data_IF_189746328909
#
_entry.id   IF_189746328909
#
_cell.length_a   1.000
_cell.length_b   1.000
_cell.length_c   1.000
_cell.angle_alpha   90.00
_cell.angle_beta   90.00
_cell.angle_gamma   90.00
#
_symmetry.space_group_name_H-M   'P 1'
#
loop_
_entity.id
_entity.type
_entity.pdbx_description
1 polymer ?
#
# COMPACT_ATOMS: atom_id res chain seq x y z
N UNK A 1 -8.19 -48.99 -8.19
CA UNK A 1 -7.11 -48.72 -7.01
C UNK A 1 -5.73 -47.50 -7.44
N UNK A 2 -6.31 -46.49 -7.01
CA UNK A 2 -5.54 -45.04 -7.81
C UNK A 2 -4.42 -45.34 -6.82
N UNK A 3 -3.06 -45.02 -6.74
CA UNK A 3 -2.01 -45.27 -6.35
C UNK A 3 -1.46 -43.10 -6.28
N UNK A 4 -2.16 -42.76 -4.96
CA UNK A 4 -1.72 -41.51 -4.39
C UNK A 4 -0.08 -41.63 -4.18
N UNK A 5 0.48 -41.51 -5.94
CA UNK A 5 1.70 -40.84 -5.37
C UNK A 5 1.73 -39.10 -4.53
N UNK A 6 2.52 -39.26 -3.43
CA UNK A 6 2.48 -38.18 -1.69
C UNK A 6 3.89 -38.05 -3.19
N UNK A 7 3.59 -36.33 -3.50
CA UNK A 7 4.70 -35.66 -3.83
C UNK A 7 5.58 -35.17 -2.65
N UNK A 8 6.63 -35.75 -2.92
CA UNK A 8 7.41 -34.83 -1.72
C UNK A 8 8.02 -34.14 -2.51
N UNK A 9 8.52 -32.83 -1.46
CA UNK A 9 8.52 -31.72 -1.77
C UNK A 9 10.48 -31.54 -2.04
N UNK A 10 10.75 -31.14 -3.46
CA UNK A 10 11.96 -30.91 -3.70
C UNK A 10 12.81 -29.87 -2.31
N UNK A 11 13.43 -30.57 -1.62
CA UNK A 11 14.61 -30.38 -0.40
C UNK A 11 15.64 -29.64 -1.11
N UNK A 12 15.61 -28.20 -0.93
CA UNK A 12 16.98 -27.15 -1.15
C UNK A 12 18.32 -27.70 -1.01
N UNK A 13 18.59 -28.58 -1.98
CA UNK A 13 20.01 -28.31 -1.37
C UNK A 13 21.18 -26.50 -1.39
N UNK A 14 21.92 -26.36 -0.71
CA UNK A 14 22.51 -24.95 -0.81
C UNK A 14 23.12 -25.03 -2.17
N UNK A 15 23.01 -23.78 -2.58
CA UNK A 15 24.13 -23.27 -4.35
C UNK A 15 24.56 -22.45 -3.30
N UNK A 16 25.86 -22.22 -2.63
CA UNK A 16 26.49 -21.35 -2.33
C UNK A 16 27.28 -21.22 -3.57
N UNK A 17 27.18 -20.31 -4.84
CA UNK A 17 28.44 -19.64 -5.70
C UNK A 17 29.65 -19.36 -4.50
N UNK A 18 30.64 -20.35 -4.73
CA UNK A 18 31.74 -20.11 -3.73
C UNK A 18 32.28 -18.78 -4.50
N UNK A 19 31.94 -18.15 -5.43
CA UNK A 19 32.58 -16.93 -5.50
C UNK A 19 32.49 -15.68 -4.42
N UNK A 20 33.98 -15.28 -4.29
CA UNK A 20 34.46 -14.69 -3.38
C UNK A 20 34.18 -13.21 -4.27
N UNK A 21 34.02 -12.21 -3.27
CA UNK A 21 33.42 -10.85 -3.33
C UNK A 21 33.68 -10.35 -4.94
N UNK A 22 32.54 -9.53 -5.32
CA UNK A 22 32.72 -9.31 -6.59
C UNK A 22 32.51 -9.91 -8.06
N UNK A 23 32.24 -10.82 -7.71
CA UNK A 23 32.56 -11.69 -9.49
C UNK A 23 30.95 -11.36 -10.04
N UNK A 24 30.93 -10.87 -11.47
CA UNK A 24 29.64 -10.90 -11.96
C UNK A 24 28.95 -11.96 -12.77
N UNK A 25 27.92 -12.75 -11.91
CA UNK A 25 27.76 -14.09 -12.22
C UNK A 25 26.33 -13.26 -13.17
N UNK A 26 26.59 -13.11 -14.32
CA UNK A 26 25.79 -12.61 -15.29
C UNK A 26 24.79 -14.02 -16.10
N UNK A 27 23.85 -14.34 -15.16
CA UNK A 27 23.09 -15.66 -14.89
C UNK A 27 21.68 -15.08 -15.12
N UNK A 28 20.65 -15.88 -16.00
CA UNK A 28 19.60 -15.79 -16.11
C UNK A 28 18.92 -17.26 -15.79
N UNK A 29 18.12 -17.17 -14.45
CA UNK A 29 17.61 -18.34 -13.51
C UNK A 29 16.15 -18.33 -14.01
N UNK A 30 15.74 -19.46 -14.39
CA UNK A 30 14.33 -19.25 -14.75
C UNK A 30 13.94 -21.21 -13.62
N UNK A 31 13.33 -21.14 -13.16
CA UNK A 31 12.40 -22.36 -12.30
C UNK A 31 11.29 -22.22 -13.11
N UNK A 32 10.57 -22.95 -13.71
CA UNK A 32 9.12 -23.39 -13.97
C UNK A 32 8.73 -24.79 -14.02
N UNK A 33 7.17 -24.93 -13.95
CA UNK A 33 7.33 -26.13 -14.26
C UNK A 33 6.82 -26.75 -15.77
N UNK A 34 7.83 -27.60 -15.93
CA UNK A 34 7.91 -28.25 -16.96
C UNK A 34 6.83 -30.00 -17.05
N UNK A 35 5.80 -29.51 -17.85
CA UNK A 35 4.94 -30.71 -18.02
C UNK A 35 3.59 -30.25 -18.16
N UNK A 36 2.44 -31.34 -17.98
CA UNK A 36 1.08 -31.02 -18.06
C UNK A 36 0.67 -31.56 -16.07
N UNK A 37 1.47 -32.04 -15.29
CA UNK A 37 1.31 -32.78 -14.16
C UNK A 37 1.14 -31.74 -13.01
N UNK A 38 0.15 -30.84 -12.65
CA UNK A 38 0.01 -30.25 -11.84
C UNK A 38 0.99 -29.10 -11.41
N UNK A 39 1.07 -28.32 -10.49
CA UNK A 39 2.19 -27.04 -10.01
C UNK A 39 3.38 -27.75 -9.17
N UNK A 40 4.09 -27.21 -9.53
CA UNK A 40 5.75 -27.38 -9.52
C UNK A 40 5.95 -26.92 -7.60
N UNK A 41 5.94 -28.30 -6.71
CA UNK A 41 5.63 -27.35 -5.29
C UNK A 41 7.07 -27.93 -4.69
N UNK A 42 7.89 -26.79 -3.97
CA UNK A 42 8.82 -26.58 -3.63
C UNK A 42 8.46 -26.14 -2.44
N UNK A 43 9.28 -26.67 -1.40
CA UNK A 43 9.76 -26.83 0.15
C UNK A 43 11.38 -26.57 0.69
N UNK A 44 11.65 -25.55 1.10
CA UNK A 44 12.81 -24.83 1.25
C UNK A 44 13.15 -23.95 2.84
N UNK A 45 13.49 -24.32 4.09
CA UNK A 45 12.46 -24.38 4.88
C UNK A 45 13.93 -22.98 5.31
N UNK A 46 15.29 -23.69 4.83
CA UNK A 46 16.34 -23.10 5.07
C UNK A 46 16.33 -21.63 4.27
N UNK A 47 15.79 -21.33 3.34
CA UNK A 47 15.60 -20.14 2.25
C UNK A 47 16.14 -20.17 0.98
N UNK A 48 16.21 -19.46 -0.01
CA UNK A 48 16.63 -19.43 -1.58
C UNK A 48 16.99 -18.11 -1.55
N UNK A 49 18.71 -18.04 -1.71
CA UNK A 49 19.20 -16.64 -1.42
C UNK A 49 19.94 -16.87 -2.86
N UNK A 50 19.48 -15.34 -3.84
CA UNK A 50 19.80 -15.01 -5.30
C UNK A 50 20.94 -13.88 -4.87
N UNK A 51 22.36 -14.22 -4.31
CA UNK A 51 23.52 -13.53 -4.48
C UNK A 51 24.02 -13.29 -5.16
N UNK A 52 24.45 -11.90 -5.95
CA UNK A 52 25.35 -11.46 -6.92
C UNK A 52 24.15 -10.44 -7.91
N UNK A 53 25.05 -10.38 -8.60
CA UNK A 53 24.85 -8.98 -10.20
C UNK A 53 24.06 -10.13 -11.42
N UNK A 54 22.85 -10.93 -11.21
CA UNK A 54 22.09 -11.89 -12.36
C UNK A 54 21.26 -11.09 -12.90
N UNK A 55 21.50 -11.22 -13.89
CA UNK A 55 20.25 -10.53 -14.93
C UNK A 55 19.13 -10.11 -14.59
N UNK A 56 18.35 -11.19 -14.50
CA UNK A 56 17.27 -11.76 -14.22
C UNK A 56 16.56 -13.07 -13.40
N UNK A 57 15.76 -13.09 -12.50
CA UNK A 57 15.38 -14.36 -12.18
C UNK A 57 13.74 -14.49 -12.55
N UNK A 58 13.26 -15.75 -13.27
CA UNK A 58 12.21 -15.93 -13.34
C UNK A 58 11.22 -16.98 -12.34
N UNK A 59 10.58 -16.89 -11.78
CA UNK A 59 9.77 -17.85 -10.83
C UNK A 59 8.21 -17.90 -11.94
N UNK A 60 7.84 -18.93 -12.19
CA UNK A 60 6.57 -19.10 -13.16
C UNK A 60 5.83 -20.48 -12.33
N UNK A 61 4.69 -20.16 -12.40
CA UNK A 61 3.70 -21.20 -12.42
C UNK A 61 4.08 -22.54 -10.64
N UNK A 62 5.10 -22.00 -9.74
CA UNK A 62 5.39 -22.52 -8.69
C UNK A 62 4.23 -22.12 -7.47
N UNK A 63 4.35 -23.71 -6.99
CA UNK A 63 3.69 -23.34 -5.43
C UNK A 63 5.20 -23.36 -4.23
N UNK A 64 5.48 -22.90 -3.22
CA UNK A 64 6.36 -21.95 -2.26
C UNK A 64 5.63 -22.40 -0.63
N UNK A 65 6.33 -23.41 0.23
CA UNK A 65 5.52 -23.97 1.19
C UNK A 65 6.96 -23.48 2.04
N UNK A 66 6.66 -22.07 3.29
CA UNK A 66 7.49 -22.10 4.05
C UNK A 66 8.66 -21.60 3.78
N UNK A 67 8.97 -20.93 2.66
CA UNK A 67 10.46 -20.84 2.24
C UNK A 67 10.59 -19.66 2.00
N UNK A 68 11.63 -19.15 2.86
CA UNK A 68 11.99 -17.70 2.71
C UNK A 68 12.85 -17.52 1.64
N UNK A 69 12.87 -15.80 0.63
CA UNK A 69 13.52 -16.03 -0.26
C UNK A 69 14.01 -14.65 -0.12
N UNK A 70 15.85 -14.19 -0.53
CA UNK A 70 15.87 -12.94 -1.01
C UNK A 70 16.69 -13.20 -2.20
N UNK A 71 16.81 -11.62 -2.28
CA UNK A 71 17.04 -11.54 -3.93
C UNK A 71 17.78 -10.02 -3.76
N UNK A 72 19.47 -10.11 -3.99
CA UNK A 72 20.34 -9.57 -4.01
C UNK A 72 20.80 -8.63 -5.07
N UNK A 73 20.45 -7.82 -5.93
CA UNK A 73 20.44 -6.84 -7.24
C UNK A 73 20.25 -7.34 -8.14
N UNK A 74 19.78 -6.82 -9.14
CA UNK A 74 19.40 -7.66 -10.46
C UNK A 74 17.80 -7.33 -10.60
N UNK A 75 17.22 -8.33 -11.72
CA UNK A 75 15.71 -8.02 -11.71
C UNK A 75 15.15 -9.36 -11.23
N UNK A 76 13.67 -9.31 -10.95
CA UNK A 76 13.10 -10.65 -10.31
C UNK A 76 11.49 -10.38 -11.13
N UNK A 77 11.19 -11.57 -11.61
CA UNK A 77 10.13 -11.86 -12.40
C UNK A 77 9.34 -12.95 -11.66
N UNK A 78 8.14 -12.52 -10.97
CA UNK A 78 7.31 -13.58 -10.29
C UNK A 78 6.06 -13.30 -11.29
N UNK A 79 5.87 -15.19 -11.53
CA UNK A 79 4.25 -14.93 -12.23
C UNK A 79 3.50 -16.46 -12.14
N UNK A 80 1.89 -16.29 -11.55
CA UNK A 80 1.19 -17.37 -11.28
C UNK A 80 1.57 -18.54 -9.94
N UNK A 81 2.13 -17.72 -9.51
CA UNK A 81 3.10 -18.68 -8.43
C UNK A 81 2.22 -18.17 -6.61
N UNK A 82 2.66 -18.81 -6.21
CA UNK A 82 1.85 -19.36 -4.68
C UNK A 82 2.64 -19.64 -3.56
N UNK A 83 2.34 -18.49 -2.66
CA UNK A 83 3.32 -18.37 -1.24
C UNK A 83 2.53 -18.84 -0.09
N UNK A 84 2.66 -19.86 0.38
CA UNK A 84 2.02 -20.08 1.59
C UNK A 84 3.31 -20.65 2.96
N UNK A 85 2.75 -20.35 3.98
CA UNK A 85 3.16 -21.63 5.42
C UNK A 85 2.35 -23.22 5.92
N UNK A 86 1.39 -23.02 5.04
CA UNK A 86 0.26 -23.74 5.16
C UNK A 86 1.34 -25.06 4.09
N UNK A 87 1.61 -26.59 4.81
CA UNK A 87 1.71 -27.84 3.34
C UNK A 87 0.42 -28.25 3.40
N UNK A 88 -0.07 -28.96 2.42
CA UNK A 88 -0.90 -29.49 2.18
C UNK A 88 -0.71 -30.83 2.59
N UNK A 89 0.30 -30.98 3.41
CA UNK A 89 0.45 -32.37 4.18
C UNK A 89 0.30 -32.33 5.36
N UNK A 90 0.27 -31.24 6.36
CA UNK A 90 -0.66 -31.37 7.79
C UNK A 90 0.72 -31.10 8.50
N UNK A 91 1.94 -30.78 7.81
CA UNK A 91 3.04 -30.26 8.97
C UNK A 91 2.52 -29.18 9.84
N UNK A 92 2.14 -29.80 10.78
CA UNK A 92 1.82 -28.18 11.87
C UNK A 92 3.10 -28.01 12.54
N UNK A 93 3.58 -26.70 12.65
CA UNK A 93 4.51 -26.07 13.72
C UNK A 93 6.06 -26.25 13.00
N UNK A 94 6.45 -24.93 12.62
CA UNK A 94 7.12 -24.15 12.22
C UNK A 94 7.11 -22.65 12.41
N UNK A 95 8.22 -22.74 13.36
CA UNK A 95 8.38 -21.12 14.16
C UNK A 95 7.64 -20.38 14.42
N UNK A 96 6.84 -19.54 15.52
CA UNK A 96 5.93 -18.04 15.44
C UNK A 96 7.26 -16.91 15.13
N UNK A 97 8.62 -17.37 14.88
CA UNK A 97 9.27 -15.99 14.39
C UNK A 97 8.85 -15.54 12.89
N UNK A 98 8.51 -14.51 12.62
CA UNK A 98 7.72 -13.35 11.77
C UNK A 98 8.66 -13.55 10.35
N UNK A 99 9.78 -14.35 10.38
CA UNK A 99 10.65 -14.51 8.99
C UNK A 99 10.58 -15.67 8.19
N UNK A 100 9.64 -16.26 8.36
CA UNK A 100 9.24 -17.73 8.32
C UNK A 100 8.41 -17.17 6.68
N UNK A 101 8.55 -17.27 5.41
CA UNK A 101 7.82 -16.81 4.10
C UNK A 101 7.95 -15.44 3.49
N UNK A 102 8.63 -14.99 4.22
CA UNK A 102 9.09 -13.20 3.62
C UNK A 102 10.19 -13.50 2.62
N UNK A 103 9.27 -12.44 1.18
CA UNK A 103 10.81 -12.72 0.18
C UNK A 103 10.66 -11.12 0.48
N UNK A 104 12.01 -11.07 0.32
CA UNK A 104 13.40 -10.32 0.41
C UNK A 104 13.52 -9.76 -0.91
N UNK A 105 13.52 -8.29 -1.25
CA UNK A 105 14.32 -8.12 -2.72
C UNK A 105 15.36 -6.56 -1.92
N UNK A 106 16.37 -6.51 -2.46
CA UNK A 106 17.37 -6.04 -2.02
C UNK A 106 18.17 -5.38 -3.01
N UNK A 107 17.96 -4.14 -3.34
CA UNK A 107 18.67 -2.97 -4.73
C UNK A 107 18.71 -3.80 -5.98
N UNK A 108 17.37 -4.00 -6.20
CA UNK A 108 16.73 -4.78 -7.74
C UNK A 108 16.67 -3.27 -8.58
N UNK A 109 16.81 -3.94 -9.74
CA UNK A 109 16.53 -2.95 -10.76
C UNK A 109 15.29 -3.03 -11.21
N UNK A 110 14.51 -4.44 -11.45
CA UNK A 110 12.97 -4.23 -11.62
C UNK A 110 12.76 -5.58 -10.82
N UNK A 111 11.42 -5.64 -10.49
CA UNK A 111 10.27 -6.27 -9.59
C UNK A 111 9.25 -6.47 -10.20
N UNK A 112 9.20 -7.65 -10.67
CA UNK A 112 7.53 -7.69 -11.47
C UNK A 112 6.73 -8.75 -11.00
N UNK A 113 5.57 -8.58 -10.08
CA UNK A 113 4.87 -9.64 -9.75
C UNK A 113 4.04 -9.70 -10.43
N UNK A 114 3.21 -10.94 -10.78
CA UNK A 114 1.75 -11.13 -11.47
C UNK A 114 0.93 -12.54 -10.99
N UNK A 115 -0.19 -11.62 -11.15
CA UNK A 115 -0.95 -13.49 -11.05
C UNK A 115 -0.92 -14.09 -10.13
N UNK A 116 -0.24 -13.54 -8.77
CA UNK A 116 -0.20 -14.59 -7.66
C UNK A 116 -0.06 -14.02 -6.26
N UNK A 117 -0.44 -15.98 -5.30
CA UNK A 117 -1.09 -15.57 -4.37
C UNK A 117 0.02 -15.62 -2.92
N UNK A 118 -0.48 -14.64 -1.84
CA UNK A 118 0.51 -14.67 -0.86
C UNK A 118 -0.49 -15.05 0.44
N UNK A 119 -0.07 -16.01 0.93
CA UNK A 119 -1.13 -15.99 2.19
C UNK A 119 -0.58 -17.19 3.46
N UNK A 120 -0.99 -16.69 4.51
CA UNK A 120 -0.12 -17.34 5.52
C UNK A 120 1.68 -17.05 6.27
N UNK A 121 1.44 -15.76 6.69
CA UNK A 121 2.72 -15.49 6.30
C UNK A 121 3.80 -14.82 5.31
N UNK A 122 3.46 -15.28 3.88
CA UNK A 122 3.72 -14.94 2.69
C UNK A 122 3.61 -13.15 2.58
N UNK A 123 5.08 -12.67 2.89
CA UNK A 123 5.23 -10.97 3.15
C UNK A 123 6.57 -10.51 1.83
N UNK A 124 5.67 -9.41 1.30
CA UNK A 124 6.59 -9.00 0.37
C UNK A 124 7.77 -7.64 0.88
N UNK A 125 8.54 -7.76 0.92
CA UNK A 125 9.50 -6.76 1.96
C UNK A 125 10.45 -6.49 1.00
N UNK A 126 10.49 -5.04 0.17
CA UNK A 126 11.42 -4.69 -0.92
C UNK A 126 12.14 -2.93 -0.53
N UNK A 127 12.94 -3.43 -0.89
CA UNK A 127 14.43 -2.06 -0.45
C UNK A 127 15.30 -1.53 -1.70
N UNK A 128 15.08 -0.37 -1.97
CA UNK A 128 15.95 0.13 -3.21
C UNK A 128 15.62 -0.12 -4.73
N UNK A 129 14.59 -0.30 -4.87
CA UNK A 129 13.78 -0.92 -6.32
C UNK A 129 13.52 0.04 -7.41
N UNK A 130 14.12 0.31 -8.30
CA UNK A 130 13.74 1.14 -9.83
C UNK A 130 12.43 1.27 -9.91
N UNK A 131 12.16 -0.24 -10.61
CA UNK A 131 10.60 -0.60 -10.65
C UNK A 131 10.49 -1.59 -10.17
N UNK A 132 8.86 -1.38 -9.20
CA UNK A 132 8.28 -2.37 -8.61
C UNK A 132 6.94 -2.57 -9.52
N UNK A 133 6.54 -3.30 -10.14
CA UNK A 133 5.33 -3.67 -10.68
C UNK A 133 4.45 -4.91 -9.74
N UNK A 134 3.29 -4.73 -9.45
CA UNK A 134 2.76 -5.78 -8.27
C UNK A 134 1.23 -6.11 -8.85
N UNK A 135 1.08 -6.62 -9.86
CA UNK A 135 -0.58 -6.98 -10.78
C UNK A 135 -1.62 -7.75 -10.05
N UNK A 136 -2.94 -7.82 -10.46
CA UNK A 136 -3.56 -9.23 -10.46
C UNK A 136 -3.36 -10.11 -9.28
N UNK A 137 -2.84 -9.57 -8.30
CA UNK A 137 -2.27 -10.54 -7.18
C UNK A 137 -3.03 -10.37 -5.98
N UNK A 138 -3.27 -11.71 -4.96
CA UNK A 138 -3.62 -11.22 -4.03
C UNK A 138 -3.04 -11.92 -2.53
N UNK A 139 -2.89 -11.01 -1.47
CA UNK A 139 -2.32 -11.02 -0.19
C UNK A 139 -3.36 -10.97 0.95
N UNK A 140 -3.51 -12.25 1.47
CA UNK A 140 -4.60 -12.47 2.66
C UNK A 140 -4.37 -13.37 3.42
N UNK A 141 -4.38 -12.95 4.75
CA UNK A 141 -4.53 -13.97 6.06
C UNK A 141 -2.85 -13.94 6.43
N UNK A 142 -2.20 -12.80 6.17
CA UNK A 142 -0.59 -12.51 7.03
C UNK A 142 -0.67 -11.84 8.10
N UNK A 143 0.19 -12.73 8.97
CA UNK A 143 0.60 -11.54 10.03
C UNK A 143 1.89 -10.61 9.98
N UNK A 144 1.78 -9.30 10.04
CA UNK A 144 2.46 -8.31 9.77
C UNK A 144 2.03 -7.55 8.22
N UNK A 145 2.45 -5.96 7.83
CA UNK A 145 2.10 -5.80 6.48
C UNK A 145 2.96 -6.68 5.53
N UNK A 146 1.56 -7.12 4.83
CA UNK A 146 1.37 -7.85 3.86
C UNK A 146 2.44 -7.71 2.41
N UNK A 147 2.78 -6.22 1.88
CA UNK A 147 3.81 -5.58 1.35
C UNK A 147 4.31 -4.62 1.57
N UNK A 148 5.96 -4.29 1.65
CA UNK A 148 6.52 -3.37 2.14
C UNK A 148 7.03 -3.33 1.24
N UNK A 149 7.33 -1.09 0.89
CA UNK A 149 8.08 -1.07 -0.36
C UNK A 149 8.97 0.69 0.31
N UNK A 150 10.54 0.58 0.51
CA UNK A 150 10.88 1.28 0.33
C UNK A 150 11.71 1.67 -1.51
N UNK A 151 10.86 2.33 -2.29
CA UNK A 151 11.84 2.57 -3.28
C UNK A 151 13.51 3.40 -3.56
N UNK A 152 13.93 3.09 -4.79
CA UNK A 152 15.22 3.94 -4.68
C UNK A 152 14.87 5.27 -5.33
N UNK A 153 15.59 6.20 -4.96
CA UNK A 153 15.22 8.04 -5.37
C UNK A 153 14.88 7.57 -7.42
N UNK A 154 14.13 8.49 -7.45
CA UNK A 154 13.55 8.32 -9.30
C UNK A 154 12.72 6.95 -9.69
N UNK A 155 12.03 5.99 -8.48
CA UNK A 155 11.92 4.72 -8.61
C UNK A 155 10.09 5.10 -9.65
N UNK A 156 9.83 3.74 -9.99
CA UNK A 156 8.29 3.94 -10.08
C UNK A 156 7.63 2.69 -9.55
N UNK A 157 6.59 2.76 -8.99
CA UNK A 157 5.69 1.92 -8.20
C UNK A 157 4.59 1.71 -8.65
N UNK A 158 4.01 0.53 -9.39
CA UNK A 158 2.97 0.07 -10.05
C UNK A 158 2.53 -0.95 -9.48
N UNK A 159 1.52 -0.16 -8.80
CA UNK A 159 -0.10 -1.67 -7.80
C UNK A 159 -0.97 -1.84 -8.52
N UNK A 160 -1.71 -2.27 -9.33
CA UNK A 160 -2.82 -2.63 -10.17
C UNK A 160 -3.54 -4.29 -10.10
N UNK A 161 -5.12 -3.88 -9.46
CA UNK A 161 -5.66 -5.07 -9.68
C UNK A 161 -5.29 -6.14 -8.22
N UNK A 162 -4.77 -5.25 -6.99
CA UNK A 162 -4.32 -6.25 -5.98
C UNK A 162 -5.67 -6.26 -5.18
N UNK A 163 -5.47 -7.61 -4.26
CA UNK A 163 -6.34 -7.36 -3.03
C UNK A 163 -5.28 -7.96 -1.75
N UNK A 164 -5.68 -6.95 -0.60
CA UNK A 164 -4.50 -7.02 0.70
C UNK A 164 -6.14 -7.25 1.30
N UNK A 165 -6.57 -8.79 1.64
CA UNK A 165 -7.36 -9.26 2.44
C UNK A 165 -7.55 -9.54 3.71
N UNK A 166 -7.79 -9.34 5.12
CA UNK A 166 -7.74 -9.86 6.34
C UNK A 166 -5.91 -10.35 7.00
N UNK A 167 -5.28 -9.36 6.74
CA UNK A 167 -3.82 -9.45 6.99
C UNK A 167 -3.86 -8.23 7.81
N UNK A 168 -2.53 -8.60 8.91
CA UNK A 168 -2.15 -6.95 10.04
C UNK A 168 -2.12 -5.74 9.54
N UNK A 169 -1.57 -6.03 8.34
CA UNK A 169 -1.21 -4.89 7.48
C UNK A 169 -1.61 -4.97 5.62
N UNK A 170 -1.81 -4.10 4.88
CA UNK A 170 -2.02 -4.09 3.47
C UNK A 170 -0.94 -3.90 2.53
N UNK A 171 -0.82 -2.57 2.55
CA UNK A 171 0.52 -2.15 1.77
C UNK A 171 1.03 -1.25 2.33
N UNK A 172 2.31 -0.69 2.64
CA UNK A 172 3.36 0.35 3.42
C UNK A 172 4.23 0.24 2.00
N UNK A 173 4.17 2.04 1.44
CA UNK A 173 5.74 2.56 0.31
C UNK A 173 5.86 3.86 1.09
N UNK A 174 7.05 4.12 1.32
CA UNK A 174 7.92 4.39 2.46
C UNK A 174 8.96 4.88 2.09
N UNK A 175 9.35 6.27 1.93
CA UNK A 175 10.59 6.77 1.82
C UNK A 175 10.42 7.53 0.24
N UNK A 176 9.23 7.55 -0.05
CA UNK A 176 8.99 8.27 -1.80
C UNK A 176 10.04 9.16 -2.16
N UNK A 177 10.94 9.41 -2.69
CA UNK A 177 11.65 10.64 -3.29
C UNK A 177 12.01 10.41 -4.64
N UNK A 178 11.67 11.31 -5.33
CA UNK A 178 11.39 11.98 -6.69
C UNK A 178 11.18 10.79 -7.84
N UNK A 179 9.91 10.38 -7.11
CA UNK A 179 9.19 8.71 -7.64
C UNK A 179 7.88 8.78 -7.67
N UNK A 180 7.51 8.15 -8.97
CA UNK A 180 6.32 7.87 -9.23
C UNK A 180 5.53 6.64 -8.68
N UNK A 181 3.94 6.70 -8.06
CA UNK A 181 3.32 5.59 -7.10
C UNK A 181 1.88 5.89 -8.22
N UNK A 182 1.69 4.90 -8.64
CA UNK A 182 0.59 4.15 -9.68
C UNK A 182 -0.24 2.93 -8.60
N UNK A 183 -0.86 3.48 -7.47
CA UNK A 183 -2.25 2.34 -7.04
C UNK A 183 -3.46 2.82 -7.60
N UNK A 184 -3.80 1.35 -8.48
CA UNK A 184 -5.01 1.41 -9.51
C UNK A 184 -5.40 0.18 -9.03
N UNK A 185 -6.97 0.11 -9.38
CA UNK A 185 -7.91 -1.34 -8.99
C UNK A 185 -7.95 -2.05 -7.88
N UNK A 186 -7.19 -1.63 -6.66
CA UNK A 186 -6.95 -2.37 -5.65
C UNK A 186 -7.78 -2.15 -4.63
N UNK A 187 -7.96 -3.39 -4.19
CA UNK A 187 -8.80 -3.73 -2.43
C UNK A 187 -8.17 -4.04 -1.45
N UNK A 188 -8.46 -3.37 -0.11
CA UNK A 188 -7.86 -3.32 0.76
C UNK A 188 -9.15 -4.10 1.97
N UNK A 189 -9.39 -4.77 2.52
CA UNK A 189 -10.12 -5.16 3.12
C UNK A 189 -10.36 -6.33 4.20
N UNK A 190 -10.82 -5.90 5.22
CA UNK A 190 -10.83 -6.48 7.11
C UNK A 190 -9.37 -6.83 7.38
N UNK A 191 -8.34 -5.43 6.79
CA UNK A 191 -6.71 -5.88 7.70
C UNK A 191 -7.20 -5.13 8.96
N UNK A 192 -6.37 -5.79 9.91
CA UNK A 192 -6.48 -5.45 11.66
C UNK A 192 -4.91 -4.81 12.20
N UNK A 193 -5.25 -4.55 12.99
CA UNK A 193 -4.08 -4.49 13.61
C UNK A 193 -2.82 -3.25 13.34
N UNK A 194 -2.59 -3.29 11.77
CA UNK A 194 -1.62 -2.14 11.46
C UNK A 194 -2.55 -1.52 10.06
N UNK A 195 -2.25 -0.50 9.47
CA UNK A 195 -2.87 0.34 8.41
C UNK A 195 -3.11 0.06 7.38
N UNK A 196 -4.27 -0.50 6.68
CA UNK A 196 -4.93 -1.13 5.33
C UNK A 196 -3.52 -0.63 4.23
N UNK A 197 -3.40 0.81 4.19
CA UNK A 197 -2.70 1.27 3.28
C UNK A 197 -1.59 2.66 4.08
N UNK A 198 -0.13 2.51 3.81
CA UNK A 198 0.71 3.91 4.59
C UNK A 198 1.30 4.38 3.17
N UNK A 199 1.36 5.45 2.88
CA UNK A 199 1.87 5.97 1.98
C UNK A 199 2.80 7.92 2.16
N UNK A 200 4.25 7.39 1.96
CA UNK A 200 4.96 8.56 2.91
C UNK A 200 5.68 9.05 1.85
N UNK A 201 5.25 10.08 1.28
CA UNK A 201 6.07 11.08 0.29
C UNK A 201 7.18 11.70 0.73
N UNK A 202 8.13 12.11 0.15
CA UNK A 202 9.76 12.19 1.01
C UNK A 202 9.89 13.72 0.56
N UNK A 203 9.87 13.51 -1.01
CA UNK A 203 10.26 14.96 -1.62
C UNK A 203 9.84 15.04 -3.25
N UNK A 204 9.38 15.30 -4.05
CA UNK A 204 9.05 15.73 -5.99
C UNK A 204 8.43 14.56 -6.29
N UNK A 205 7.54 13.67 -5.44
CA UNK A 205 6.98 12.74 -5.95
C UNK A 205 5.37 12.73 -6.10
N UNK A 206 5.37 11.74 -7.33
CA UNK A 206 4.15 11.91 -7.68
C UNK A 206 3.31 10.62 -7.10
N UNK A 207 2.02 10.59 -6.80
CA UNK A 207 0.91 10.09 -6.65
C UNK A 207 -0.33 9.76 -7.44
N UNK A 208 -0.44 8.60 -7.90
CA UNK A 208 -2.20 8.61 -8.61
C UNK A 208 -2.71 7.38 -7.72
N UNK A 209 -3.86 7.28 -7.03
CA UNK A 209 -4.46 6.42 -6.08
C UNK A 209 -5.41 6.49 -7.38
N UNK A 210 -5.80 5.48 -7.99
CA UNK A 210 -7.51 5.57 -8.67
C UNK A 210 -8.32 3.89 -8.97
N UNK A 211 -9.65 4.26 -8.17
CA UNK A 211 -10.50 3.40 -7.96
C UNK A 211 -9.98 2.02 -7.22
N UNK A 212 -9.22 2.68 -5.92
CA UNK A 212 -9.39 1.70 -5.01
C UNK A 212 -10.33 1.74 -3.64
N UNK A 213 -10.55 0.14 -3.75
CA UNK A 213 -11.79 0.39 -1.91
C UNK A 213 -10.56 -0.24 -0.88
N UNK A 214 -10.85 0.59 0.19
CA UNK A 214 -10.82 0.52 1.61
C UNK A 214 -12.08 0.22 3.00
N UNK A 215 -12.19 -1.09 2.79
CA UNK A 215 -13.03 -1.63 3.50
C UNK A 215 -13.38 -2.38 4.86
N UNK A 216 -14.18 -2.41 5.26
CA UNK A 216 -14.23 -3.25 7.04
C UNK A 216 -13.10 -3.56 7.57
N UNK A 217 -12.04 -1.96 7.19
CA UNK A 217 -10.58 -2.67 8.58
C UNK A 217 -10.76 -1.58 9.18
N UNK A 218 -9.49 -2.50 10.80
CA UNK A 218 -9.73 -1.82 12.18
C UNK A 218 -8.34 -1.77 12.43
N UNK A 219 -8.19 -0.57 12.56
CA UNK A 219 -6.76 -0.41 13.72
C UNK A 219 -7.13 -0.61 15.21
N UNK A 220 -6.87 -1.03 16.21
CA UNK A 220 -6.98 -1.11 17.39
C UNK A 220 -5.93 -0.77 17.82
N UNK A 221 -6.42 0.16 19.17
CA UNK A 221 -5.50 0.65 20.42
C UNK A 221 -4.31 0.95 19.58
N UNK A 222 -3.76 2.18 18.48
CA UNK A 222 -2.20 2.06 19.25
C UNK A 222 -2.47 3.93 19.39
N UNK A 223 -1.54 4.20 20.17
CA UNK A 223 -0.97 5.63 20.83
C UNK A 223 -0.25 6.10 19.89
N UNK A 224 0.51 5.74 18.53
CA UNK A 224 1.29 6.15 17.40
C UNK A 224 0.42 6.97 16.16
N UNK A 225 0.73 7.88 16.35
CA UNK A 225 -0.15 8.94 14.96
C UNK A 225 -0.25 8.14 13.70
N UNK A 226 0.68 7.48 13.43
CA UNK A 226 0.79 6.51 12.31
C UNK A 226 -0.20 5.96 11.92
N UNK A 227 -1.04 5.28 12.99
CA UNK A 227 -1.81 3.78 13.07
C UNK A 227 -3.27 4.14 12.84
N UNK A 228 -3.15 4.80 11.37
CA UNK A 228 -5.11 4.93 11.08
C UNK A 228 -4.74 3.62 9.46
N UNK A 229 -6.47 3.72 9.63
CA UNK A 229 -6.65 2.25 8.75
C UNK A 229 -5.79 3.07 7.16
N UNK A 230 -6.33 4.56 7.04
CA UNK A 230 -5.12 5.11 5.99
C UNK A 230 -4.01 5.64 6.19
N UNK A 231 -3.12 6.10 5.93
CA UNK A 231 -1.93 7.18 6.09
C UNK A 231 -1.39 7.26 4.93
N UNK A 232 -1.64 8.95 4.66
CA UNK A 232 -0.94 9.50 4.03
C UNK A 232 0.09 10.70 4.05
N UNK A 233 1.40 10.58 3.94
CA UNK A 233 2.48 11.34 4.37
C UNK A 233 2.74 12.34 3.37
N UNK A 234 2.70 13.68 3.51
CA UNK A 234 4.17 14.28 2.72
C UNK A 234 4.77 15.61 3.44
N UNK A 235 6.10 14.68 3.26
CA UNK A 235 6.82 15.96 4.24
C UNK A 235 7.42 17.10 3.88
N UNK A 236 8.08 18.27 4.61
CA UNK A 236 7.59 19.91 4.87
C UNK A 236 8.63 20.09 3.14
N UNK A 237 8.11 20.58 2.55
CA UNK A 237 9.23 21.49 1.69
C UNK A 237 9.26 20.12 0.58
N UNK A 238 8.45 19.04 0.21
CA UNK A 238 8.76 18.09 -0.51
C UNK A 238 8.23 17.96 -1.93
N UNK A 239 7.69 19.08 -2.51
CA UNK A 239 7.00 19.17 -3.53
C UNK A 239 6.35 18.07 -4.40
N UNK A 240 5.50 17.27 -3.43
CA UNK A 240 4.48 16.26 -3.59
C UNK A 240 3.31 16.49 -4.18
N UNK A 241 2.67 15.89 -4.90
CA UNK A 241 1.68 15.98 -5.85
C UNK A 241 0.47 14.47 -5.61
N UNK A 242 -0.07 14.58 -5.01
CA UNK A 242 -1.20 13.02 -4.47
C UNK A 242 -2.42 13.52 -5.18
N UNK A 243 -2.93 12.44 -6.02
CA UNK A 243 -4.56 12.24 -6.79
C UNK A 243 -4.74 11.19 -6.40
N UNK A 244 -5.91 11.38 -5.15
CA UNK A 244 -7.23 10.38 -5.02
C UNK A 244 -8.44 10.44 -6.02
N UNK A 245 -8.82 9.79 -6.62
CA UNK A 245 -9.63 9.55 -7.77
C UNK A 245 -10.64 8.08 -7.67
N UNK A 246 -11.70 8.85 -7.64
CA UNK A 246 -12.78 7.55 -7.60
C UNK A 246 -12.47 6.29 -7.11
N UNK A 247 -12.67 7.14 -5.41
CA UNK A 247 -11.88 5.46 -4.63
C UNK A 247 -12.89 5.67 -3.19
N UNK A 248 -13.42 4.34 -2.68
CA UNK A 248 -14.10 4.61 -1.73
C UNK A 248 -13.41 3.85 -0.16
N UNK A 249 -14.07 4.45 0.84
CA UNK A 249 -13.99 4.45 1.98
C UNK A 249 -14.99 3.75 2.98
N UNK A 250 -14.74 2.58 3.18
CA UNK A 250 -16.18 2.36 3.84
C UNK A 250 -15.78 0.96 5.27
N UNK A 251 -16.89 1.72 6.31
CA UNK A 251 -16.94 0.77 7.21
C UNK A 251 -15.31 0.64 7.92
N UNK A 252 -14.70 1.88 7.98
CA UNK A 252 -13.25 1.67 8.41
C UNK A 252 -13.32 2.38 9.82
N UNK A 253 -12.68 1.36 10.87
CA UNK A 253 -12.65 1.82 12.33
C UNK A 253 -11.59 1.92 13.08
N UNK A 254 -10.76 3.22 13.46
CA UNK A 254 -10.14 3.30 14.62
C UNK A 254 -10.55 3.63 16.24
N UNK A 255 -9.79 2.69 16.78
CA UNK A 255 -10.66 2.23 17.86
C UNK A 255 -9.74 3.50 19.12
N UNK A 256 -8.84 3.92 18.98
CA UNK A 256 -7.54 4.77 20.10
C UNK A 256 -8.14 6.43 19.65
N UNK A 257 -8.20 7.07 21.53
CA UNK A 257 -8.57 8.25 20.94
C UNK A 257 -7.08 9.08 20.22
N UNK A 258 -8.03 10.62 19.46
CA UNK A 258 -7.05 11.28 18.20
C UNK A 258 -6.43 10.59 17.58
N UNK A 259 -7.07 10.27 17.10
CA UNK A 259 -5.96 9.41 15.25
C UNK A 259 -7.65 9.09 14.52
N UNK A 260 -7.84 10.07 13.24
CA UNK A 260 -8.73 9.66 12.23
C UNK A 260 -8.83 7.92 11.97
N UNK A 261 -9.89 7.58 11.44
CA UNK A 261 -9.36 6.51 10.27
C UNK A 261 -8.66 6.69 8.87
N UNK A 262 -9.02 8.20 8.18
CA UNK A 262 -8.03 8.41 7.74
C UNK A 262 -6.73 9.66 7.88
N UNK A 263 -5.67 9.35 8.06
CA UNK A 263 -5.39 10.45 8.35
C UNK A 263 -4.02 11.60 6.90
N UNK A 264 -4.15 12.30 6.99
CA UNK A 264 -3.18 12.71 5.88
C UNK A 264 -2.40 14.11 6.38
N UNK A 265 -1.38 13.12 6.93
CA UNK A 265 -0.34 14.27 7.49
C UNK A 265 0.46 15.26 5.86
N UNK A 266 0.56 16.22 6.59
CA UNK A 266 1.34 17.28 5.56
C UNK A 266 2.47 18.11 6.38
N UNK A 267 3.51 18.18 6.53
CA UNK A 267 4.71 18.66 7.04
C UNK A 267 4.35 19.98 7.04
N UNK A 268 5.07 21.06 7.19
CA UNK A 268 5.21 22.24 7.00
C UNK A 268 5.10 22.85 6.08
N UNK A 269 4.16 23.33 5.23
CA UNK A 269 4.02 23.55 3.63
C UNK A 269 4.24 24.77 3.41
N UNK A 270 5.52 25.11 2.37
CA UNK A 270 5.15 26.59 2.03
C UNK A 270 4.58 26.66 0.52
N UNK A 271 4.12 27.91 0.98
CA UNK A 271 3.04 28.83 -0.01
C UNK A 271 3.84 28.83 -0.81
N UNK A 272 4.07 28.80 -2.20
CA UNK A 272 4.88 29.09 -3.26
C UNK A 272 4.45 30.44 -4.09
N UNK A 273 2.99 30.66 -4.37
CA UNK A 273 2.49 31.78 -4.78
C UNK A 273 1.03 31.65 -3.97
N UNK A 274 0.67 33.25 -4.10
CA UNK A 274 -0.43 33.56 -4.00
C UNK A 274 -1.49 34.29 -5.32
N UNK A 275 -2.02 34.03 -5.72
CA UNK A 275 -2.37 34.53 -7.32
C UNK A 275 -4.28 34.16 -6.91
N UNK A 276 -4.88 35.15 -8.04
CA UNK A 276 -6.05 35.05 -8.61
C UNK A 276 -6.60 34.13 -9.94
N UNK A 277 -6.91 32.79 -9.83
CA UNK A 277 -7.57 32.60 -11.34
C UNK A 277 -8.13 33.52 -12.34
N UNK A 278 -7.44 34.15 -13.18
CA UNK A 278 -8.02 34.43 -14.15
C UNK A 278 -8.51 33.25 -15.13
N UNK A 279 -9.45 32.18 -15.00
CA UNK A 279 -10.43 31.61 -16.13
C UNK A 279 -10.25 32.71 -17.24
N UNK A 280 -9.89 32.10 -18.36
CA UNK A 280 -9.62 32.54 -19.61
C UNK A 280 -11.06 32.63 -20.81
N UNK A 281 -12.25 32.15 -19.95
CA UNK A 281 -13.46 32.13 -20.44
C UNK A 281 -14.50 32.84 -18.88
N UNK A 282 -13.76 33.04 -18.43
CA UNK A 282 -15.24 33.59 -17.08
C UNK A 282 -14.69 35.37 -16.63
N UNK A 283 -15.54 35.96 -16.94
CA UNK A 283 -15.18 37.38 -16.93
C UNK A 283 -16.01 37.42 -15.59
N UNK A 284 -17.13 36.92 -15.12
CA UNK A 284 -17.57 37.26 -13.82
C UNK A 284 -16.80 37.28 -12.96
N UNK A 285 -16.81 38.17 -11.98
CA UNK A 285 -16.30 38.78 -10.57
C UNK A 285 -16.20 37.79 -9.20
N UNK A 286 -15.76 36.56 -9.87
CA UNK A 286 -15.57 35.37 -8.71
C UNK A 286 -13.85 34.89 -8.96
N UNK A 287 -12.84 35.84 -8.87
CA UNK A 287 -11.68 35.69 -8.73
C UNK A 287 -11.38 34.81 -7.37
N UNK A 288 -11.01 33.42 -7.46
CA UNK A 288 -10.49 31.83 -6.56
C UNK A 288 -9.10 32.65 -5.90
N UNK A 289 -8.84 32.68 -4.82
CA UNK A 289 -7.57 32.85 -4.65
C UNK A 289 -6.56 31.54 -5.09
N UNK A 290 -6.04 31.29 -6.19
CA UNK A 290 -5.23 30.51 -6.00
C UNK A 290 -3.85 30.14 -5.20
N UNK A 291 -3.88 29.42 -4.06
CA UNK A 291 -2.89 29.18 -3.37
C UNK A 291 -2.24 27.91 -3.89
N UNK A 292 -1.30 28.10 -4.40
CA UNK A 292 -0.09 27.07 -4.55
C UNK A 292 0.86 26.48 -3.26
N UNK A 293 0.86 25.30 -2.93
CA UNK A 293 1.45 24.84 -1.81
C UNK A 293 2.56 24.02 -2.68
N UNK A 294 3.84 23.53 -1.68
CA UNK A 294 4.78 22.33 -2.13
C UNK A 294 4.15 21.35 -2.55
N UNK A 295 2.91 20.75 -1.24
CA UNK A 295 3.11 19.49 -1.18
C UNK A 295 0.90 20.01 -1.53
N UNK A 296 0.69 18.81 -2.49
CA UNK A 296 -0.89 18.95 -2.92
C UNK A 296 -1.47 17.22 -2.44
N UNK A 297 -2.67 17.45 -2.09
CA UNK A 297 -3.05 16.30 -1.88
C UNK A 297 -4.71 16.71 -2.56
N UNK A 298 -5.41 15.74 -3.64
CA UNK A 298 -6.43 16.34 -4.19
C UNK A 298 -7.70 14.97 -3.91
N UNK A 299 -8.76 14.83 -3.57
CA UNK A 299 -9.58 13.77 -3.58
C UNK A 299 -10.81 14.36 -4.60
N UNK A 300 -11.19 13.11 -5.84
CA UNK A 300 -11.95 13.53 -7.18
C UNK A 300 -12.87 12.70 -6.62
N UNK A 301 -14.29 12.52 -7.05
CA UNK A 301 -15.54 11.75 -7.44
C UNK A 301 -14.71 10.39 -5.95
N UNK A 302 -14.89 10.81 -5.03
CA UNK A 302 -14.22 9.70 -3.78
C UNK A 302 -15.52 9.71 -2.74
N UNK A 303 -15.61 8.45 -2.08
CA UNK A 303 -16.90 8.15 -1.26
C UNK A 303 -16.21 7.55 -0.08
N UNK A 304 -16.75 8.53 1.05
CA UNK A 304 -16.11 7.94 2.60
C UNK A 304 -17.53 7.82 2.91
N UNK A 305 -17.99 6.58 3.75
CA UNK A 305 -19.25 5.85 4.54
C UNK A 305 -18.83 5.23 5.92
N UNK A 306 -19.62 5.94 6.57
CA UNK A 306 -19.00 5.22 8.13
C UNK A 306 -18.21 4.50 8.52
N UNK A 307 -17.07 5.50 8.54
CA UNK A 307 -15.73 6.04 8.64
C UNK A 307 -15.57 6.58 9.68
N UNK A 308 -14.86 5.90 11.00
CA UNK A 308 -15.23 6.35 12.45
C UNK A 308 -13.61 6.24 13.10
N UNK A 309 -13.42 7.22 13.74
CA UNK A 309 -12.24 7.47 14.66
C UNK A 309 -12.87 7.99 15.88
N UNK A 310 -12.21 7.76 17.22
CA UNK A 310 -12.57 7.26 18.49
C UNK A 310 -13.44 8.68 19.64
N UNK A 311 -12.68 9.51 19.53
CA UNK A 311 -13.27 10.44 20.13
C UNK A 311 -14.01 11.85 19.90
N UNK A 312 -13.95 12.13 18.29
CA UNK A 312 -14.62 13.29 17.61
C UNK A 312 -15.78 12.47 16.48
N UNK A 313 -15.84 11.34 16.44
CA UNK A 313 -16.21 10.47 15.19
C UNK A 313 -15.60 10.85 13.95
N UNK A 314 -14.33 11.13 13.88
CA UNK A 314 -13.75 12.13 13.25
C UNK A 314 -12.74 10.97 12.28
N UNK A 315 -14.02 10.64 10.96
CA UNK A 315 -13.51 10.20 9.50
C UNK A 315 -12.33 10.61 9.06
N UNK A 316 -12.00 11.67 8.83
CA UNK A 316 -10.52 12.22 8.73
C UNK A 316 -9.96 13.18 9.28
N UNK A 317 -8.23 12.90 9.47
CA UNK A 317 -7.30 14.32 10.17
C UNK A 317 -6.53 14.89 9.16
N UNK A 318 -6.56 16.16 8.99
CA UNK A 318 -5.77 16.81 8.21
C UNK A 318 -4.74 17.88 8.95
N UNK A 319 -3.82 17.64 8.64
CA UNK A 319 -2.67 18.71 9.24
C UNK A 319 -2.17 19.69 8.25
N UNK A 320 -2.93 19.68 6.98
CA UNK A 320 -2.39 20.50 5.69
C UNK A 320 -3.40 20.58 4.90
N UNK A 321 -3.32 21.14 3.52
CA UNK A 321 -4.27 21.53 2.23
C UNK A 321 -4.63 20.22 1.77
N UNK A 322 -5.70 20.02 1.99
CA UNK A 322 -6.75 19.13 0.79
C UNK A 322 -7.59 19.45 0.51
N UNK A 323 -7.37 19.19 -1.10
CA UNK A 323 -9.13 19.09 -1.64
C UNK A 323 -9.71 18.14 -1.91
N UNK A 324 -10.74 18.63 -1.75
CA UNK A 324 -12.19 17.62 -1.84
C UNK A 324 -12.67 18.12 -3.16
N UNK A 325 -12.85 16.91 -4.26
CA UNK A 325 -13.62 17.44 -5.75
C UNK A 325 -14.68 16.47 -5.69
N UNK A 326 -16.52 16.88 -5.70
CA UNK A 326 -17.34 15.75 -6.40
C UNK A 326 -17.52 14.66 -4.85
N UNK A 327 -17.06 14.42 -3.57
CA UNK A 327 -16.65 13.89 -2.83
C UNK A 327 -18.01 13.64 -1.86
N UNK A 328 -18.57 12.46 -1.33
CA UNK A 328 -19.88 12.02 -0.90
C UNK A 328 -19.15 11.66 0.47
N UNK A 329 -19.75 11.90 1.54
CA UNK A 329 -19.51 11.66 3.28
C UNK A 329 -21.10 11.07 3.79
N UNK A 330 -21.10 9.97 3.46
CA UNK A 330 -22.18 9.50 4.18
C UNK A 330 -21.92 8.84 5.93
N UNK A 331 -22.74 9.07 6.68
CA UNK A 331 -22.66 8.54 8.02
C UNK A 331 -21.32 8.94 8.66
N UNK A 332 -20.72 9.73 8.83
CA UNK A 332 -19.44 10.55 9.01
C UNK A 332 -19.52 11.37 9.82
N UNK A 333 -18.78 11.59 10.77
CA UNK A 333 -18.55 13.01 11.47
C UNK A 333 -17.74 13.22 10.66
N UNK A 334 -17.52 14.41 10.10
CA UNK A 334 -16.22 14.91 9.61
C UNK A 334 -15.52 16.48 10.71
N UNK A 335 -14.64 16.48 11.08
CA UNK A 335 -14.30 17.40 12.20
C UNK A 335 -12.70 17.81 11.78
N UNK A 336 -12.90 18.86 10.98
CA UNK A 336 -11.27 18.84 10.23
C UNK A 336 -11.05 20.00 11.63
N UNK A 337 -9.85 19.34 12.44
CA UNK A 337 -9.48 20.25 13.26
C UNK A 337 -7.68 21.06 12.29
N UNK A 338 -7.58 22.30 12.13
CA UNK A 338 -6.66 23.07 12.00
C UNK A 338 -5.90 23.04 13.20
N UNK A 339 -5.29 22.99 13.98
CA UNK A 339 -4.49 23.14 15.32
C UNK A 339 -3.50 24.08 14.99
N UNK A 340 -3.25 23.94 13.63
CA UNK A 340 -1.80 24.74 13.37
C UNK A 340 -2.30 26.01 12.50
N UNK A 341 -3.28 26.45 12.42
CA UNK A 341 -3.80 27.63 11.98
C UNK A 341 -4.99 28.51 12.63
N UNK A 342 -4.09 29.43 13.75
CA UNK A 342 -4.96 30.56 14.14
C UNK A 342 -6.06 31.31 13.48
N UNK A 343 -5.15 31.42 12.17
CA UNK A 343 -5.98 32.28 11.36
C UNK A 343 -6.18 32.38 10.08
N UNK A 344 -6.71 30.65 9.62
CA UNK A 344 -7.50 30.80 8.81
C UNK A 344 -8.50 29.23 8.85
N UNK A 345 -9.86 29.89 9.41
CA UNK A 345 -10.67 28.84 9.19
C UNK A 345 -11.81 29.36 7.88
N UNK A 346 -11.49 29.27 6.72
CA UNK A 346 -12.24 29.12 5.26
C UNK A 346 -12.04 27.92 4.85
N UNK A 347 -13.06 26.84 5.21
CA UNK A 347 -13.91 25.92 4.20
C UNK A 347 -14.38 26.67 2.93
N UNK A 348 -13.88 26.44 1.39
CA UNK A 348 -13.99 26.80 0.18
C UNK A 348 -15.19 26.08 -0.01
N UNK A 349 -16.50 26.55 0.24
CA UNK A 349 -17.66 25.87 -0.64
C UNK A 349 -17.25 25.97 -1.91
N UNK A 350 -16.95 24.67 -2.82
CA UNK A 350 -17.32 24.71 -4.64
C UNK A 350 -18.38 24.44 -4.63
N UNK A 351 -18.84 24.12 -5.56
CA UNK A 351 -20.25 23.51 -5.97
C UNK A 351 -20.72 22.20 -5.44
N UNK A 352 -21.74 22.13 -4.63
CA UNK A 352 -22.54 20.93 -4.73
C UNK A 352 -21.95 20.06 -3.22
N UNK A 353 -21.75 20.72 -2.64
CA UNK A 353 -21.76 19.75 -1.17
C UNK A 353 -23.10 20.12 -0.48
N UNK A 354 -24.16 19.24 -0.95
CA UNK A 354 -25.23 19.28 -0.15
C UNK A 354 -25.48 18.43 1.21
N UNK A 355 -24.79 19.01 2.02
CA UNK A 355 -24.64 18.40 3.44
C UNK A 355 -26.42 18.58 3.79
N UNK A 356 -26.93 17.65 3.63
CA UNK A 356 -28.16 17.12 4.07
C UNK A 356 -27.87 16.97 5.20
N UNK A 357 -27.52 17.38 6.46
CA UNK A 357 -28.00 17.09 7.62
C UNK A 357 -29.49 16.59 8.05
N UNK A 358 -30.17 15.38 8.11
CA UNK A 358 -31.27 15.23 8.64
C UNK A 358 -31.35 14.94 10.34
N UNK A 359 -31.33 16.29 10.62
CA UNK A 359 -31.14 15.87 12.08
C UNK A 359 -32.88 15.43 12.67
N UNK A 360 -32.52 14.23 13.28
CA UNK A 360 -34.21 13.56 13.49
C UNK A 360 -34.23 14.40 15.37
N UNK A 361 -33.86 15.04 15.30
CA UNK A 361 -34.49 16.02 17.14
C UNK A 361 -35.72 15.44 17.13
N UNK A 362 -36.17 14.32 18.05
CA UNK A 362 -36.96 14.28 18.80
C UNK A 362 -37.02 15.39 20.19
N UNK A 363 -37.85 16.43 20.40
CA UNK A 363 -38.15 17.41 20.98
C UNK A 363 -38.82 16.46 21.98
N UNK A 364 -38.02 16.66 22.81
CA UNK A 364 -38.73 15.98 24.34
C UNK A 364 -39.59 17.42 24.85
N UNK A 365 -40.95 17.58 25.24
CA UNK A 365 -41.26 18.10 26.62
C UNK A 365 -40.96 17.73 27.67
#
# INVERSE_FOLDING_TARGET
MATETKQNPYACTSMTSQYPWGTRLNLNISLSLIGRNGPAHVFCPDGIFFVGRYIEVNLIDLIFYSTPMSFYYGSATIQRSVFTNITEAGIENFSPDASDGILKFHSIVNLTISNSVFKGNAKIWVIGAHLVTLTNSRLHSNAGMAATIFPSTQATIIVDNCAFINNWGGLKVSEIKRASLYLTNTLFSQNSHRSSLVLEFDSSSVGVIKNITVEKSIVPNSKQRKDSVVYIALFTGGYNYVQIINSTFKHNTNIESGVGAIIVDNGADFMLSKGCKDDMFNTSIDAYSLYRYTNQIVFRNSVLNKTVGSTREQCCYLTAWAIFRNCTFVDNFALFSSESFKHRRRLWRCGNLQLHLSTNEKRSK
#
